data_IF_157095896348
#
_entry.id   IF_157095896348
#
_cell.length_a   1.000
_cell.length_b   1.000
_cell.length_c   1.000
_cell.angle_alpha   90.00
_cell.angle_beta   90.00
_cell.angle_gamma   90.00
#
_symmetry.space_group_name_H-M   'P 1'
#
loop_
_entity.id
_entity.type
_entity.pdbx_description
1 polymer ?
#
# COMPACT_ATOMS: atom_id res chain seq x y z
N UNK A 1 -48.21 -6.84 -22.27
CA UNK A 1 -47.16 -5.56 -22.81
C UNK A 1 -46.26 -5.16 -21.85
N UNK A 2 -45.16 -5.42 -21.67
CA UNK A 2 -43.86 -5.16 -21.07
C UNK A 2 -43.75 -3.90 -21.04
N UNK A 3 -43.38 -2.84 -20.05
CA UNK A 3 -42.78 -1.45 -19.95
C UNK A 3 -42.05 -1.69 -20.45
N UNK A 4 -41.40 -0.91 -21.50
CA UNK A 4 -40.24 -0.76 -21.52
C UNK A 4 -38.83 0.35 -20.84
N UNK A 5 -38.54 -0.11 -19.81
CA UNK A 5 -37.73 0.73 -18.83
C UNK A 5 -36.27 0.65 -19.32
N UNK A 6 -35.92 1.92 -19.68
CA UNK A 6 -34.72 1.85 -20.63
C UNK A 6 -33.76 2.20 -18.96
N UNK A 7 -32.04 1.64 -19.29
CA UNK A 7 -31.28 1.93 -18.19
C UNK A 7 -29.99 2.65 -19.02
N UNK A 8 -30.18 3.78 -18.71
CA UNK A 8 -28.91 4.83 -19.40
C UNK A 8 -28.14 4.95 -18.30
N UNK A 9 -26.64 4.82 -18.76
CA UNK A 9 -25.66 5.21 -18.02
C UNK A 9 -25.00 6.61 -18.38
N UNK A 10 -25.00 7.54 -17.64
CA UNK A 10 -24.38 8.76 -17.39
C UNK A 10 -22.92 8.67 -16.79
N UNK A 11 -21.57 8.95 -17.36
CA UNK A 11 -20.23 9.18 -17.32
C UNK A 11 -19.94 10.51 -16.90
N UNK A 12 -20.15 11.21 -16.01
CA UNK A 12 -19.63 12.28 -15.36
C UNK A 12 -18.44 12.63 -14.50
N UNK A 13 -17.52 13.72 -14.59
CA UNK A 13 -16.71 14.23 -13.08
C UNK A 13 -16.97 14.90 -12.46
N UNK A 14 -16.34 14.78 -11.01
CA UNK A 14 -16.97 15.42 -9.60
C UNK A 14 -15.83 15.62 -8.70
N UNK A 15 -15.78 16.26 -8.23
CA UNK A 15 -14.50 16.82 -6.98
C UNK A 15 -14.72 15.74 -5.80
N UNK A 16 -14.50 14.64 -5.74
CA UNK A 16 -14.66 13.92 -4.59
C UNK A 16 -14.48 14.94 -2.94
N UNK A 17 -14.89 15.03 -2.05
CA UNK A 17 -14.52 15.47 -0.87
C UNK A 17 -14.10 15.11 0.10
N UNK A 18 -12.70 15.67 0.99
CA UNK A 18 -12.00 15.27 1.44
C UNK A 18 -12.79 13.82 3.00
N UNK A 19 -12.18 13.24 3.61
CA UNK A 19 -13.38 12.65 4.64
C UNK A 19 -13.32 13.51 6.40
N UNK A 20 -11.45 14.31 6.02
CA UNK A 20 -11.26 14.99 6.97
C UNK A 20 -10.52 16.45 6.67
N UNK A 21 -11.10 17.63 6.96
CA UNK A 21 -11.05 19.47 6.60
C UNK A 21 -9.93 19.87 6.80
N UNK A 22 -8.67 19.49 6.33
CA UNK A 22 -7.65 20.84 6.69
C UNK A 22 -8.15 22.24 6.39
N UNK A 23 -7.82 23.30 8.22
CA UNK A 23 -8.50 24.55 7.68
C UNK A 23 -8.19 25.33 7.05
N UNK A 24 -8.97 25.75 6.15
CA UNK A 24 -9.51 26.56 4.95
C UNK A 24 -8.17 27.47 4.37
N UNK A 25 -7.79 27.97 5.48
CA UNK A 25 -6.65 28.80 5.60
C UNK A 25 -5.34 28.62 5.51
N UNK A 26 -5.29 27.45 5.35
CA UNK A 26 -4.32 26.61 4.30
C UNK A 26 -4.22 26.37 3.40
N UNK A 27 -4.41 26.72 2.16
CA UNK A 27 -3.70 26.43 0.70
C UNK A 27 -2.48 25.60 0.28
N UNK A 28 -1.12 25.81 1.12
CA UNK A 28 0.09 25.02 0.28
C UNK A 28 -0.09 24.06 1.80
N UNK A 29 1.01 23.23 1.33
CA UNK A 29 1.87 22.43 2.11
C UNK A 29 3.00 21.86 1.36
N UNK A 30 4.10 21.65 2.57
CA UNK A 30 5.39 21.43 3.12
C UNK A 30 5.87 19.71 3.33
N UNK A 31 6.61 18.69 2.34
CA UNK A 31 7.03 17.40 2.76
C UNK A 31 8.26 17.97 3.02
N UNK A 32 7.89 17.25 4.66
CA UNK A 32 9.46 16.64 5.38
C UNK A 32 9.79 15.50 5.07
N UNK A 33 11.06 15.14 5.06
CA UNK A 33 11.40 13.74 4.99
C UNK A 33 12.49 13.61 6.18
N UNK A 34 12.13 12.25 6.76
CA UNK A 34 12.97 12.10 8.09
C UNK A 34 13.64 10.38 7.59
N UNK A 35 14.77 10.13 7.82
CA UNK A 35 15.34 8.97 7.43
C UNK A 35 15.90 8.32 8.74
N UNK A 36 14.39 7.79 9.94
CA UNK A 36 14.96 6.76 10.86
C UNK A 36 15.80 5.37 10.33
N UNK A 37 16.08 4.66 9.17
CA UNK A 37 16.79 4.10 8.99
C UNK A 37 17.98 4.05 9.04
N UNK A 38 18.35 5.90 8.70
CA UNK A 38 20.12 6.15 8.83
C UNK A 38 20.88 5.71 9.69
N UNK A 39 19.76 5.97 11.09
CA UNK A 39 20.27 5.55 12.59
C UNK A 39 20.25 3.93 12.87
N UNK A 40 19.80 3.00 12.17
CA UNK A 40 19.91 1.58 12.33
C UNK A 40 21.38 0.95 11.71
N UNK A 41 21.44 1.91 10.26
CA UNK A 41 22.64 1.65 9.89
C UNK A 41 23.87 1.78 10.43
N UNK A 42 24.29 3.07 11.00
CA UNK A 42 24.87 3.63 12.08
C UNK A 42 25.20 2.48 12.99
N UNK A 43 24.27 2.28 13.70
CA UNK A 43 23.98 1.09 15.10
C UNK A 43 24.49 -0.17 14.73
N UNK A 44 24.26 -0.25 12.76
CA UNK A 44 24.37 -2.03 12.57
C UNK A 44 26.10 -1.64 12.69
N UNK A 45 26.73 -0.85 11.38
CA UNK A 45 27.73 -0.43 11.70
C UNK A 45 28.72 -1.09 12.57
N UNK A 46 28.22 -0.10 13.68
CA UNK A 46 28.90 0.02 15.21
C UNK A 46 28.89 -1.69 15.58
N UNK A 47 28.12 -2.55 15.48
CA UNK A 47 27.73 -3.71 16.12
C UNK A 47 28.77 -4.81 15.15
N UNK A 48 28.81 -4.55 13.73
CA UNK A 48 29.73 -5.02 13.42
C UNK A 48 31.12 -5.08 13.54
N UNK A 49 31.61 -3.71 13.45
CA UNK A 49 32.99 -3.34 14.03
C UNK A 49 33.27 -3.98 15.41
N UNK A 50 32.00 -3.88 15.94
CA UNK A 50 32.86 -4.54 17.33
C UNK A 50 33.41 -6.03 17.45
N UNK A 51 32.08 -6.56 17.21
CA UNK A 51 32.35 -8.02 16.19
C UNK A 51 33.11 -8.56 15.87
N UNK A 52 33.47 -7.84 14.94
CA UNK A 52 34.70 -8.09 13.92
C UNK A 52 36.42 -7.60 14.87
N UNK A 53 36.29 -6.48 16.10
CA UNK A 53 37.46 -6.82 16.51
C UNK A 53 37.46 -7.75 17.73
N UNK A 54 36.47 -8.12 18.28
CA UNK A 54 36.30 -9.07 19.14
C UNK A 54 37.20 -10.54 18.57
N UNK A 55 36.62 -10.86 16.94
CA UNK A 55 36.87 -11.99 16.12
C UNK A 55 38.42 -12.55 16.02
N UNK A 56 39.28 -10.76 15.40
CA UNK A 56 39.85 -11.03 15.25
C UNK A 56 41.05 -10.66 16.63
N UNK A 57 40.44 -10.30 17.86
CA UNK A 57 41.57 -10.64 19.06
C UNK A 57 41.28 -11.87 19.50
N UNK A 58 40.16 -12.58 19.12
CA UNK A 58 39.95 -13.99 19.25
C UNK A 58 41.08 -14.92 18.66
N UNK A 59 40.84 -14.83 17.59
CA UNK A 59 42.13 -15.71 16.42
C UNK A 59 43.31 -15.32 16.80
N UNK A 60 43.76 -14.16 17.16
CA UNK A 60 45.50 -14.20 17.30
C UNK A 60 45.55 -14.27 18.62
N UNK A 61 44.74 -14.44 19.33
CA UNK A 61 44.81 -15.25 21.01
C UNK A 61 45.15 -17.15 20.47
N UNK A 62 43.81 -17.77 19.59
CA UNK A 62 44.13 -18.85 19.25
C UNK A 62 45.33 -19.21 18.58
N UNK A 63 45.80 -17.88 17.77
CA UNK A 63 47.15 -18.24 16.68
C UNK A 63 47.93 -18.63 17.73
N UNK A 64 48.54 -17.53 18.16
CA UNK A 64 49.42 -17.23 19.26
C UNK A 64 49.95 -18.37 20.67
N UNK A 65 48.49 -19.14 20.90
CA UNK A 65 48.24 -20.26 21.39
C UNK A 65 48.98 -21.24 20.69
N UNK A 66 48.48 -21.34 19.22
CA UNK A 66 48.51 -22.79 18.43
C UNK A 66 50.73 -22.98 18.24
N UNK A 67 50.98 -21.48 18.00
CA UNK A 67 52.47 -21.14 18.06
C UNK A 67 53.59 -21.47 18.88
N UNK A 68 52.82 -21.25 20.43
CA UNK A 68 53.71 -21.68 21.41
C UNK A 68 53.39 -23.27 21.54
N UNK A 69 52.14 -24.21 21.42
CA UNK A 69 52.21 -25.27 21.45
C UNK A 69 53.26 -26.05 20.34
N UNK A 70 53.21 -25.89 19.24
CA UNK A 70 53.95 -25.83 18.68
C UNK A 70 55.47 -25.50 18.30
N UNK A 71 55.88 -24.86 19.00
CA UNK A 71 57.11 -24.06 19.42
C UNK A 71 57.72 -25.20 20.80
N UNK A 72 56.63 -25.69 21.76
CA UNK A 72 57.23 -26.99 23.02
C UNK A 72 57.24 -28.08 22.20
N UNK A 73 56.04 -28.45 21.22
CA UNK A 73 57.13 -30.16 20.46
C UNK A 73 58.02 -29.85 19.86
N UNK A 74 58.76 -28.70 19.00
CA UNK A 74 59.71 -28.78 18.74
C UNK A 74 60.94 -28.67 19.16
N UNK A 75 60.70 -27.84 20.46
CA UNK A 75 61.38 -28.26 21.54
C UNK A 75 62.15 -29.60 22.22
N UNK A 76 60.75 -30.08 22.49
CA UNK A 76 60.62 -31.59 22.97
C UNK A 76 61.23 -32.74 21.57
N UNK A 77 61.08 -32.32 20.99
CA UNK A 77 61.34 -32.82 19.84
C UNK A 77 62.90 -33.02 19.61
N UNK A 78 63.49 -31.70 19.42
CA UNK A 78 64.98 -31.63 19.60
C UNK A 78 65.76 -32.29 20.16
N UNK A 79 65.14 -32.01 21.41
CA UNK A 79 65.79 -32.51 22.98
C UNK A 79 66.12 -34.27 23.08
N UNK A 80 64.88 -34.93 22.36
CA UNK A 80 65.09 -36.11 22.37
C UNK A 80 65.83 -36.86 21.25
N UNK A 81 65.85 -35.82 20.35
CA UNK A 81 66.90 -36.00 18.77
C UNK A 81 68.43 -36.00 19.69
N UNK A 82 68.84 -35.32 20.53
CA UNK A 82 69.91 -34.70 21.06
C UNK A 82 70.81 -36.29 22.08
N UNK A 83 69.25 -36.60 22.77
CA UNK A 83 69.48 -37.31 23.74
C UNK A 83 70.16 -39.03 23.07
N UNK A 84 68.96 -39.02 21.75
CA UNK A 84 69.02 -40.41 20.87
C UNK A 84 70.33 -40.64 19.98
N UNK A 85 71.07 -39.02 19.29
CA UNK A 85 72.29 -39.10 19.09
C UNK A 85 73.42 -39.22 19.78
N UNK A 86 73.43 -38.76 21.06
CA UNK A 86 74.21 -39.20 22.06
C UNK A 86 74.24 -40.52 22.73
N UNK A 87 73.11 -40.92 22.91
CA UNK A 87 73.06 -42.72 22.88
C UNK A 87 73.44 -43.40 21.93
N UNK A 88 73.34 -43.08 21.07
CA UNK A 88 74.05 -44.16 19.58
C UNK A 88 75.58 -43.70 19.60
N UNK A 89 76.08 -42.41 19.26
CA UNK A 89 77.70 -41.87 20.03
C UNK A 89 77.95 -42.90 21.14
N UNK A 90 77.57 -43.52 21.55
CA UNK A 90 77.95 -44.02 22.96
C UNK A 90 77.75 -45.99 23.06
N UNK A 91 77.03 -46.07 22.14
CA UNK A 91 76.90 -47.59 21.59
C UNK A 91 75.72 -47.93 22.23
N UNK A 92 74.99 -46.89 23.11
CA UNK A 92 73.81 -47.62 23.58
C UNK A 92 72.64 -47.79 22.84
N UNK A 93 71.42 -48.79 22.89
CA UNK A 93 70.30 -49.14 22.46
C UNK A 93 69.51 -47.89 22.82
N UNK A 94 69.33 -47.29 21.28
CA UNK A 94 68.15 -46.36 21.49
C UNK A 94 67.15 -45.95 20.43
N UNK A 95 65.96 -45.62 20.67
CA UNK A 95 65.15 -45.64 19.60
C UNK A 95 64.73 -44.17 19.13
N UNK A 96 64.39 -44.07 17.88
CA UNK A 96 64.96 -42.42 17.24
C UNK A 96 63.07 -42.30 17.37
N UNK A 97 63.39 -40.85 18.15
CA UNK A 97 62.23 -40.22 18.61
C UNK A 97 61.26 -39.88 17.18
N UNK A 98 60.03 -40.14 17.06
CA UNK A 98 58.94 -39.81 16.23
C UNK A 98 58.90 -38.63 15.93
N UNK A 99 58.63 -38.12 14.78
CA UNK A 99 58.34 -36.72 14.03
C UNK A 99 57.37 -36.33 14.91
N UNK A 100 56.79 -34.97 15.24
CA UNK A 100 55.88 -34.75 16.53
C UNK A 100 54.38 -34.18 15.35
N UNK A 101 53.42 -34.69 16.00
CA UNK A 101 52.06 -34.29 15.24
C UNK A 101 51.75 -33.00 15.55
N UNK A 102 52.13 -31.96 14.83
CA UNK A 102 51.32 -30.61 14.76
C UNK A 102 49.48 -30.22 15.14
N UNK A 103 49.32 -29.72 15.97
CA UNK A 103 47.66 -29.38 15.72
C UNK A 103 47.87 -28.83 14.40
N UNK A 104 46.55 -28.39 13.89
CA UNK A 104 46.07 -27.83 13.15
C UNK A 104 46.27 -26.36 12.93
N UNK A 105 46.53 -25.72 12.43
CA UNK A 105 46.58 -24.14 12.64
C UNK A 105 45.25 -23.78 12.57
N UNK A 106 44.64 -22.11 13.60
CA UNK A 106 43.30 -21.93 13.24
C UNK A 106 43.24 -21.56 12.00
N UNK A 107 41.92 -21.03 11.74
CA UNK A 107 42.14 -20.61 10.20
C UNK A 107 41.35 -19.36 10.90
N UNK A 108 40.88 -18.22 10.17
CA UNK A 108 40.53 -17.07 9.91
C UNK A 108 39.30 -17.38 9.32
N UNK A 109 38.00 -17.30 9.80
CA UNK A 109 36.43 -17.26 9.33
C UNK A 109 36.01 -15.78 8.97
N UNK A 110 36.34 -15.14 8.59
CA UNK A 110 35.76 -13.57 8.33
C UNK A 110 34.25 -13.38 8.25
N UNK A 111 33.61 -12.31 9.07
CA UNK A 111 31.91 -12.19 9.61
C UNK A 111 30.99 -11.95 8.05
N UNK A 112 30.18 -12.62 7.84
CA UNK A 112 29.05 -11.60 7.05
C UNK A 112 29.08 -10.62 7.01
N UNK A 113 29.05 -9.88 5.60
CA UNK A 113 28.66 -8.51 5.54
C UNK A 113 27.34 -8.36 6.00
N UNK A 114 27.14 -7.50 6.73
CA UNK A 114 26.11 -6.86 7.42
C UNK A 114 25.30 -5.78 6.15
N UNK A 115 23.69 -6.24 6.20
CA UNK A 115 23.14 -5.71 5.62
C UNK A 115 22.36 -3.97 5.41
N UNK A 116 22.92 -3.29 4.72
CA UNK A 116 21.74 -1.31 4.93
C UNK A 116 20.83 -1.49 4.49
N UNK A 117 20.13 -0.73 5.23
CA UNK A 117 19.08 0.06 4.17
C UNK A 117 19.84 0.94 2.98
N UNK A 118 18.76 0.94 1.94
CA UNK A 118 19.48 1.58 1.06
C UNK A 118 18.90 2.82 0.98
N UNK A 119 20.03 3.86 0.62
CA UNK A 119 20.04 5.55 0.64
C UNK A 119 18.60 5.76 -0.47
N UNK A 120 17.68 6.65 0.10
CA UNK A 120 16.57 7.51 -0.50
C UNK A 120 16.59 9.10 -0.84
N UNK A 121 16.41 8.50 -2.38
CA UNK A 121 16.29 9.87 -2.72
C UNK A 121 15.02 10.83 -2.33
N UNK A 122 14.97 11.94 -1.05
CA UNK A 122 14.65 12.96 -1.10
C UNK A 122 13.34 13.44 -1.90
N UNK A 123 13.92 13.87 -3.18
CA UNK A 123 13.15 14.80 -4.10
C UNK A 123 12.05 13.74 -5.06
N UNK A 124 12.23 12.27 -4.69
CA UNK A 124 11.66 11.33 -5.84
C UNK A 124 10.29 11.35 -4.40
N UNK A 125 10.56 11.20 -3.24
CA UNK A 125 9.24 11.48 -2.19
C UNK A 125 8.52 12.64 -2.30
N UNK A 126 9.43 13.74 -1.99
CA UNK A 126 8.87 15.40 -2.41
C UNK A 126 7.96 15.39 -3.21
N UNK A 127 8.32 15.04 -5.05
CA UNK A 127 7.77 14.65 -6.33
C UNK A 127 6.20 14.25 -5.68
N UNK A 128 6.77 13.05 -5.58
CA UNK A 128 5.43 11.92 -5.62
C UNK A 128 4.41 12.27 -4.76
N UNK A 129 4.67 12.82 -3.65
CA UNK A 129 3.20 13.10 -2.53
C UNK A 129 2.66 14.16 -3.43
N UNK A 130 1.06 14.30 -3.58
CA UNK A 130 0.73 15.26 -4.53
C UNK A 130 -0.63 15.39 -3.94
N UNK A 131 -0.86 16.00 -3.55
CA UNK A 131 -2.24 16.41 -2.74
C UNK A 131 -2.75 17.26 -3.35
N UNK A 132 -3.92 16.69 -3.96
CA UNK A 132 -4.83 17.44 -4.72
C UNK A 132 -5.86 18.47 -3.92
N UNK A 133 -5.42 19.09 -4.56
CA UNK A 133 -6.57 20.75 -4.24
C UNK A 133 -5.62 21.67 -3.36
N UNK A 134 -4.26 21.33 -2.93
CA UNK A 134 -3.46 22.07 -2.60
C UNK A 134 -1.80 22.34 -3.27
N UNK A 135 -1.37 23.13 -3.31
CA UNK A 135 -0.05 23.12 -4.18
C UNK A 135 1.06 23.18 -2.79
N UNK A 136 2.30 22.69 -3.31
CA UNK A 136 3.65 22.48 -2.73
C UNK A 136 4.15 24.00 -2.44
N UNK A 137 4.17 24.59 -1.14
CA UNK A 137 5.08 25.73 -0.76
C UNK A 137 5.52 25.69 0.73
N UNK A 138 5.54 26.96 1.16
CA UNK A 138 6.08 27.22 2.67
C UNK A 138 5.10 28.10 3.16
N UNK A 139 4.95 28.08 4.47
CA UNK A 139 3.91 28.51 4.77
C UNK A 139 2.63 28.37 5.33
N UNK A 140 2.30 26.96 4.73
CA UNK A 140 0.91 26.30 4.77
C UNK A 140 0.96 24.76 6.21
N UNK A 141 0.42 23.77 6.20
CA UNK A 141 0.65 22.72 6.91
C UNK A 141 1.77 21.82 6.58
N UNK A 142 3.02 20.82 6.93
CA UNK A 142 3.50 20.18 7.14
C UNK A 142 2.88 18.52 6.74
N UNK A 143 3.46 18.05 5.89
CA UNK A 143 3.35 16.32 5.57
C UNK A 143 4.87 16.06 5.78
N UNK A 144 5.01 15.37 7.21
CA UNK A 144 6.38 14.34 7.80
C UNK A 144 6.13 13.12 7.28
N UNK A 145 7.32 12.64 6.44
CA UNK A 145 7.32 11.25 6.03
C UNK A 145 8.47 10.70 6.03
N UNK A 146 8.12 10.18 7.22
CA UNK A 146 9.55 9.81 8.14
C UNK A 146 9.66 7.75 7.73
N UNK A 147 10.95 7.59 7.26
CA UNK A 147 11.64 6.71 6.50
C UNK A 147 11.85 5.61 7.70
N UNK A 148 11.56 4.66 8.06
CA UNK A 148 11.65 3.51 9.03
C UNK A 148 12.74 2.55 8.38
N UNK A 149 14.00 1.92 9.04
CA UNK A 149 14.18 0.73 8.57
C UNK A 149 13.43 -0.44 8.40
N UNK A 150 14.09 -1.39 7.03
CA UNK A 150 13.08 -2.47 6.93
C UNK A 150 13.53 -4.07 7.86
N UNK A 151 12.31 -4.20 7.90
CA UNK A 151 12.07 -5.20 9.19
C UNK A 151 11.85 -6.22 8.89
N UNK A 152 12.16 -7.95 9.70
CA UNK A 152 11.53 -9.44 9.64
C UNK A 152 12.34 -9.59 8.21
N UNK A 153 13.26 -9.29 7.52
CA UNK A 153 13.50 -10.05 6.38
C UNK A 153 13.55 -11.45 6.51
N UNK A 154 12.86 -12.38 5.98
CA UNK A 154 13.67 -13.75 5.96
C UNK A 154 13.42 -14.61 4.55
N UNK A 155 13.81 -15.19 4.11
CA UNK A 155 13.67 -16.35 3.18
C UNK A 155 13.17 -17.47 3.58
N UNK A 156 11.63 -17.92 2.42
CA UNK A 156 11.22 -19.06 3.37
C UNK A 156 11.04 -19.98 1.91
N UNK A 157 11.41 -20.79 2.20
CA UNK A 157 11.79 -22.04 0.97
C UNK A 157 10.28 -22.47 0.87
N UNK A 158 9.69 -23.10 -0.35
CA UNK A 158 8.46 -24.25 -0.17
C UNK A 158 9.09 -25.47 -1.55
N UNK A 159 9.12 -26.47 -0.94
CA UNK A 159 9.37 -27.83 -2.25
C UNK A 159 8.21 -28.14 -3.08
N UNK A 160 8.03 -28.02 -4.19
CA UNK A 160 6.95 -28.41 -5.30
C UNK A 160 7.29 -29.74 -6.17
N UNK A 161 6.49 -30.45 -6.37
CA UNK A 161 6.80 -31.38 -6.97
C UNK A 161 7.60 -32.72 -6.11
N UNK A 162 7.74 -33.66 -6.95
CA UNK A 162 8.46 -34.65 -6.49
C UNK A 162 9.37 -35.37 -7.26
N UNK A 163 10.43 -36.31 -6.51
CA UNK A 163 11.93 -37.22 -7.58
C UNK A 163 11.84 -35.85 -8.55
N UNK A 164 12.11 -36.11 -9.75
CA UNK A 164 12.78 -35.19 -11.25
C UNK A 164 12.16 -34.01 -11.09
N UNK A 165 10.84 -33.72 -10.66
CA UNK A 165 10.29 -32.83 -10.92
C UNK A 165 10.18 -31.79 -10.27
N UNK A 166 11.02 -31.99 -9.15
CA UNK A 166 11.09 -31.22 -7.88
C UNK A 166 11.80 -29.65 -7.93
N UNK A 167 11.05 -28.74 -7.81
CA UNK A 167 11.30 -26.96 -7.57
C UNK A 167 11.32 -26.82 -6.36
N UNK A 168 12.07 -25.87 -6.51
CA UNK A 168 12.15 -24.42 -4.83
C UNK A 168 11.90 -23.21 -5.21
N UNK A 169 10.54 -23.26 -4.79
CA UNK A 169 10.23 -21.56 -4.62
C UNK A 169 10.71 -20.98 -2.91
N UNK A 170 11.49 -19.49 -3.20
CA UNK A 170 11.92 -18.91 -2.52
C UNK A 170 11.08 -17.38 -2.20
N UNK A 171 10.53 -17.24 -1.37
CA UNK A 171 9.84 -16.34 -0.93
C UNK A 171 10.53 -14.83 -0.07
N UNK A 172 10.83 -14.30 -0.25
CA UNK A 172 11.14 -13.06 0.47
C UNK A 172 10.10 -12.68 1.68
N UNK A 173 10.09 -12.49 2.48
CA UNK A 173 8.81 -11.86 3.42
C UNK A 173 9.85 -10.69 4.29
N UNK A 174 9.17 -9.82 3.96
CA UNK A 174 9.64 -8.28 4.93
C UNK A 174 8.68 -7.36 5.04
N UNK A 175 8.75 -6.31 5.92
CA UNK A 175 8.11 -5.59 6.63
C UNK A 175 8.99 -3.95 6.51
N UNK A 176 8.04 -3.01 5.41
CA UNK A 176 8.89 -1.33 5.22
C UNK A 176 8.36 -0.68 5.46
N UNK A 177 7.65 -0.25 7.55
CA UNK A 177 7.07 0.32 7.76
C UNK A 177 7.69 2.08 7.30
N UNK A 178 6.69 2.62 7.05
CA UNK A 178 6.48 4.60 6.55
C UNK A 178 5.05 4.94 8.06
N UNK A 179 5.98 6.54 8.15
CA UNK A 179 5.13 6.34 9.10
C UNK A 179 5.19 7.94 8.41
N UNK A 180 3.33 8.93 8.55
CA UNK A 180 2.98 10.11 7.84
C UNK A 180 2.15 10.77 8.56
N UNK A 181 2.74 11.98 8.78
CA UNK A 181 1.92 13.02 9.89
C UNK A 181 1.66 14.23 9.41
N UNK A 182 0.81 14.57 9.70
CA UNK A 182 0.17 16.07 9.26
C UNK A 182 0.20 16.71 10.53
N UNK A 183 1.17 17.99 10.00
CA UNK A 183 0.59 19.16 10.65
C UNK A 183 0.25 20.16 10.28
N UNK A 184 -0.65 21.11 11.36
CA UNK A 184 -0.94 22.32 10.85
C UNK A 184 -0.27 23.73 12.18
N UNK A 185 -0.02 24.76 12.02
CA UNK A 185 0.75 25.72 12.86
C UNK A 185 -0.75 26.01 14.04
N UNK A 186 -1.96 25.66 13.38
CA UNK A 186 -3.14 26.55 14.40
C UNK A 186 -3.30 24.83 15.24
N UNK A 187 -3.25 23.99 14.94
CA UNK A 187 -3.80 22.72 15.81
C UNK A 187 -3.40 21.64 16.04
N UNK A 188 -1.77 21.67 15.71
CA UNK A 188 -0.61 20.80 16.11
C UNK A 188 -1.16 19.61 14.68
N UNK A 189 -0.35 18.57 15.57
CA UNK A 189 -0.44 17.41 14.80
C UNK A 189 -2.20 16.95 14.36
N UNK A 190 -2.65 17.20 13.71
CA UNK A 190 -4.17 16.38 13.13
C UNK A 190 -4.03 15.02 12.33
N UNK A 191 -2.97 14.32 11.88
CA UNK A 191 -3.15 12.88 11.27
C UNK A 191 -1.56 12.45 11.66
N UNK A 192 -1.46 10.94 12.24
CA UNK A 192 -0.74 9.91 12.24
C UNK A 192 -0.83 8.49 11.61
N UNK A 193 -0.28 8.01 10.89
CA UNK A 193 -0.39 6.73 10.51
C UNK A 193 0.82 6.34 10.15
N UNK A 194 1.05 4.72 10.07
CA UNK A 194 1.98 4.08 9.40
C UNK A 194 1.18 3.09 8.59
N UNK A 195 2.07 3.16 7.69
CA UNK A 195 2.12 2.58 6.42
C UNK A 195 3.14 0.75 6.35
N UNK A 196 2.11 0.20 5.59
CA UNK A 196 3.13 -1.31 5.19
C UNK A 196 4.00 -1.92 6.66
N UNK A 197 3.00 -2.01 7.57
CA UNK A 197 3.40 -2.66 8.81
C UNK A 197 2.99 -3.81 8.88
N UNK A 198 2.30 -4.64 8.06
CA UNK A 198 1.90 -6.08 7.81
C UNK A 198 3.50 -6.53 7.25
N UNK A 199 3.75 -7.91 7.54
CA UNK A 199 4.49 -8.53 6.46
C UNK A 199 4.25 -8.79 4.71
N UNK A 200 4.97 -8.38 4.65
CA UNK A 200 5.27 -8.09 2.63
C UNK A 200 5.44 -9.38 2.59
N UNK A 201 5.55 -9.58 0.95
CA UNK A 201 6.07 -10.88 0.32
C UNK A 201 6.06 -10.67 -1.15
N UNK A 202 7.94 -11.07 -1.40
CA UNK A 202 8.12 -10.85 -2.52
C UNK A 202 8.64 -12.19 -3.29
N UNK A 203 7.92 -12.73 -4.39
CA UNK A 203 8.53 -14.52 -4.48
C UNK A 203 9.47 -13.69 -5.38
N UNK A 204 10.49 -14.81 -5.33
CA UNK A 204 11.90 -14.76 -6.07
C UNK A 204 11.61 -16.08 -7.50
N UNK A 205 12.89 -16.19 -8.15
CA UNK A 205 12.88 -17.69 -9.33
C UNK A 205 12.95 -18.45 -8.73
N UNK A 206 12.11 -19.58 -9.76
CA UNK A 206 11.92 -20.61 -9.18
C UNK A 206 13.26 -21.69 -9.41
N UNK A 207 13.98 -22.75 -8.55
CA UNK A 207 15.23 -22.96 -9.03
C UNK A 207 15.03 -24.48 -8.93
N UNK A 208 16.37 -25.41 -9.80
CA UNK A 208 15.68 -27.28 -10.00
C UNK A 208 16.30 -27.41 -8.55
N UNK A 209 17.22 -27.07 -7.84
CA UNK A 209 17.79 -27.38 -6.62
C UNK A 209 18.00 -26.56 -5.53
N UNK A 210 18.58 -26.54 -4.72
CA UNK A 210 18.71 -25.94 -3.39
C UNK A 210 19.85 -25.36 -3.26
N UNK A 211 21.21 -26.22 -4.25
CA UNK A 211 22.35 -25.79 -4.27
C UNK A 211 22.33 -24.60 -5.44
N UNK A 212 21.53 -24.72 -6.54
CA UNK A 212 21.31 -23.67 -7.29
C UNK A 212 21.03 -22.45 -6.93
N UNK A 213 20.35 -22.14 -6.08
CA UNK A 213 20.07 -21.12 -4.95
C UNK A 213 20.79 -20.28 -4.39
N UNK A 214 21.65 -21.53 -3.98
CA UNK A 214 22.44 -20.74 -3.15
C UNK A 214 23.69 -20.09 -3.73
N UNK A 215 24.14 -21.00 -5.30
CA UNK A 215 24.72 -20.00 -5.94
C UNK A 215 24.26 -18.48 -6.67
N UNK A 216 23.22 -18.27 -7.17
CA UNK A 216 22.25 -17.74 -7.30
C UNK A 216 22.48 -16.16 -6.36
N UNK A 217 22.15 -17.08 -5.14
CA UNK A 217 22.35 -15.80 -3.69
C UNK A 217 23.46 -15.86 -3.43
N UNK A 218 24.69 -16.15 -3.56
CA UNK A 218 25.63 -15.92 -3.21
C UNK A 218 25.95 -14.02 -3.83
N UNK A 219 25.72 -14.13 -5.39
CA UNK A 219 26.04 -13.55 -6.20
C UNK A 219 25.07 -12.19 -6.39
N UNK A 220 23.83 -12.56 -5.75
CA UNK A 220 23.25 -11.77 -6.24
C UNK A 220 22.79 -10.73 -4.87
N UNK A 221 22.58 -11.03 -3.63
CA UNK A 221 21.78 -11.25 -2.58
C UNK A 221 21.59 -9.44 -2.20
N UNK A 222 22.63 -8.54 -2.36
CA UNK A 222 23.06 -7.40 -1.96
C UNK A 222 21.53 -6.53 -3.16
N UNK A 223 21.85 -7.23 -4.80
CA UNK A 223 21.33 -6.54 -6.09
C UNK A 223 20.05 -6.41 -5.12
N UNK A 224 19.55 -7.99 -4.79
CA UNK A 224 17.98 -8.73 -4.51
C UNK A 224 17.75 -7.37 -3.05
N UNK A 225 17.95 -6.83 -2.21
CA UNK A 225 18.29 -5.93 -1.36
C UNK A 225 17.49 -4.78 -1.98
N UNK A 226 18.27 -4.63 -2.57
CA UNK A 226 18.37 -2.80 -3.21
C UNK A 226 17.03 -3.10 -4.14
N UNK A 227 17.11 -3.41 -4.96
CA UNK A 227 15.45 -3.78 -5.94
C UNK A 227 14.32 -4.07 -4.98
N UNK A 228 14.43 -4.65 -4.15
CA UNK A 228 12.96 -5.51 -2.85
C UNK A 228 12.78 -3.76 -2.20
N UNK A 229 13.82 -3.27 -1.99
CA UNK A 229 13.40 -2.23 -1.05
C UNK A 229 13.06 -1.01 -2.19
N UNK A 230 13.89 -0.39 -3.09
CA UNK A 230 13.44 0.39 -4.25
C UNK A 230 11.88 0.41 -4.53
N UNK A 231 11.33 -0.62 -5.28
CA UNK A 231 10.22 -1.50 -5.19
C UNK A 231 9.15 -1.14 -4.24
N UNK A 232 9.63 -1.48 -2.99
CA UNK A 232 8.58 -1.74 -1.62
C UNK A 232 8.49 0.12 -1.11
N UNK A 233 9.46 0.74 -1.35
CA UNK A 233 9.31 2.28 -1.20
C UNK A 233 8.79 3.00 -2.12
N UNK A 234 8.57 2.81 -3.45
CA UNK A 234 7.68 3.03 -4.30
C UNK A 234 5.94 2.67 -4.12
N UNK A 235 6.10 1.41 -4.17
CA UNK A 235 4.95 1.01 -3.47
C UNK A 235 4.27 1.74 -2.18
N UNK A 236 4.89 1.97 -1.09
CA UNK A 236 4.33 2.34 -0.32
C UNK A 236 4.26 4.17 -0.41
N UNK A 237 5.39 4.87 -1.29
CA UNK A 237 4.63 5.96 -1.61
C UNK A 237 3.39 6.28 -2.24
N UNK A 238 3.39 5.48 -3.41
CA UNK A 238 1.56 5.21 -4.20
C UNK A 238 0.56 5.48 -2.62
N UNK A 239 0.77 4.30 -2.01
CA UNK A 239 -0.22 4.08 -0.84
C UNK A 239 -0.56 4.95 0.13
N UNK A 240 0.91 5.73 -0.15
CA UNK A 240 0.94 6.80 1.47
C UNK A 240 -0.05 8.12 0.39
N UNK A 241 -0.19 8.40 -0.53
CA UNK A 241 -0.18 9.36 -1.70
C UNK A 241 -2.02 9.23 -1.77
N UNK A 242 -2.17 7.67 -2.10
CA UNK A 242 -3.68 7.63 -2.46
C UNK A 242 -4.42 7.62 -0.96
N UNK A 243 -4.21 7.47 0.07
CA UNK A 243 -4.68 7.59 0.94
C UNK A 243 -4.35 9.05 1.97
N UNK A 244 -3.22 9.49 2.07
CA UNK A 244 -3.42 11.00 1.56
C UNK A 244 -4.61 11.87 1.16
N UNK A 245 -4.57 11.78 -0.06
CA UNK A 245 -5.72 12.34 -1.31
C UNK A 245 -7.35 11.84 -0.81
N UNK A 246 -7.46 10.41 0.02
CA UNK A 246 -8.48 9.78 0.27
C UNK A 246 -8.87 11.32 1.43
N UNK A 247 -8.26 11.00 2.37
CA UNK A 247 -8.31 11.31 3.61
C UNK A 247 -8.88 13.46 3.50
N UNK A 248 -7.48 13.78 3.14
CA UNK A 248 -7.71 15.13 2.78
C UNK A 248 -7.62 15.71 1.36
N UNK A 249 -7.68 14.93 0.47
CA UNK A 249 -7.59 15.50 -0.90
C UNK A 249 -8.78 15.58 -1.48
N UNK A 250 -8.64 16.94 -2.54
CA UNK A 250 -9.75 17.45 -3.11
C UNK A 250 -9.55 16.17 -4.70
N UNK A 251 -9.72 15.45 -4.95
CA UNK A 251 -10.00 14.49 -6.13
C UNK A 251 -10.73 14.58 -7.14
N UNK A 252 -10.32 14.59 -8.15
CA UNK A 252 -11.53 14.40 -9.35
C UNK A 252 -11.75 13.13 -9.99
N UNK A 253 -12.93 12.38 -9.42
CA UNK A 253 -13.19 11.15 -9.86
C UNK A 253 -14.61 11.23 -10.93
N UNK A 254 -13.97 10.00 -11.66
CA UNK A 254 -15.69 9.87 -12.39
C UNK A 254 -16.66 8.79 -11.75
N UNK A 255 -17.64 9.16 -11.88
CA UNK A 255 -19.02 8.47 -11.39
C UNK A 255 -19.79 8.24 -12.85
N UNK A 256 -20.28 6.51 -12.65
CA UNK A 256 -21.07 6.11 -13.74
C UNK A 256 -22.57 6.02 -12.73
N UNK A 257 -23.20 6.97 -13.38
CA UNK A 257 -25.07 7.25 -12.76
C UNK A 257 -25.70 6.24 -13.85
N UNK A 258 -26.48 5.37 -13.03
CA UNK A 258 -27.45 5.02 -13.61
C UNK A 258 -28.85 5.30 -13.70
N UNK A 259 -29.54 5.81 -14.48
CA UNK A 259 -30.74 6.48 -14.54
C UNK A 259 -31.89 6.26 -15.53
N UNK A 260 -32.70 6.43 -14.79
CA UNK A 260 -34.17 5.71 -15.90
C UNK A 260 -35.03 6.33 -16.78
N UNK A 261 -35.34 6.01 -17.98
CA UNK A 261 -36.02 6.52 -18.98
C UNK A 261 -37.58 5.25 -19.54
N UNK A 262 -38.14 5.80 -19.60
CA UNK A 262 -39.64 4.99 -20.72
C UNK A 262 -39.74 5.37 -21.56
N UNK A 263 -39.83 4.13 -22.65
CA UNK A 263 -39.68 4.18 -23.99
C UNK A 263 -40.65 4.55 -24.61
N UNK A 264 -42.12 4.05 -24.36
CA UNK A 264 -43.01 3.23 -24.49
C UNK A 264 -43.63 2.34 -23.79
N UNK A 265 -44.85 2.79 -22.86
CA UNK A 265 -46.11 1.92 -22.86
C UNK A 265 -47.33 2.20 -23.39
N UNK A 266 -48.21 1.57 -23.44
CA UNK A 266 -49.16 1.36 -23.88
C UNK A 266 -49.52 2.69 -25.44
N UNK A 267 -50.21 3.74 -25.06
CA UNK A 267 -50.53 4.97 -26.01
C UNK A 267 -49.88 5.91 -24.93
N UNK A 268 -49.62 6.18 -24.22
CA UNK A 268 -48.82 7.16 -23.26
C UNK A 268 -47.56 7.34 -23.55
N UNK A 269 -47.33 8.74 -24.21
CA UNK A 269 -46.77 10.08 -24.57
C UNK A 269 -45.57 10.14 -22.96
N UNK A 270 -43.89 9.77 -22.88
CA UNK A 270 -42.96 10.24 -22.12
C UNK A 270 -42.23 11.11 -22.53
N UNK A 271 -42.84 12.31 -22.87
CA UNK A 271 -41.66 13.74 -23.71
C UNK A 271 -41.10 14.56 -22.02
N UNK A 272 -42.35 14.22 -21.62
CA UNK A 272 -41.25 14.84 -19.85
C UNK A 272 -40.70 14.15 -19.06
N UNK A 273 -40.52 12.85 -18.99
CA UNK A 273 -39.98 11.72 -18.65
C UNK A 273 -38.28 11.99 -19.43
N UNK A 274 -38.34 12.11 -20.66
CA UNK A 274 -37.21 12.27 -21.38
C UNK A 274 -36.63 14.02 -21.31
N UNK A 275 -37.43 14.69 -21.05
CA UNK A 275 -37.12 16.34 -20.33
C UNK A 275 -35.82 15.99 -19.13
N UNK A 276 -37.01 15.59 -18.26
CA UNK A 276 -36.62 15.29 -17.05
C UNK A 276 -35.27 14.59 -16.95
N UNK A 277 -35.16 13.54 -18.00
CA UNK A 277 -33.80 13.05 -17.92
C UNK A 277 -32.66 14.05 -18.76
N UNK A 278 -33.17 14.79 -19.57
CA UNK A 278 -32.44 15.95 -20.01
C UNK A 278 -31.64 16.66 -19.06
N UNK A 279 -32.49 17.43 -18.49
CA UNK A 279 -32.58 18.15 -17.19
C UNK A 279 -31.41 17.51 -15.91
N UNK A 280 -31.66 16.47 -15.82
CA UNK A 280 -30.59 15.55 -15.28
C UNK A 280 -29.43 15.44 -15.74
N UNK A 281 -28.89 15.34 -17.20
CA UNK A 281 -27.63 15.05 -17.63
C UNK A 281 -26.93 16.44 -17.50
N UNK A 282 -27.72 17.10 -18.03
CA UNK A 282 -27.22 18.55 -17.80
C UNK A 282 -26.75 18.79 -16.99
N UNK A 283 -27.16 18.99 -15.73
CA UNK A 283 -26.74 18.99 -14.20
C UNK A 283 -26.17 18.63 -13.31
N UNK A 284 -25.58 16.75 -13.91
CA UNK A 284 -24.74 15.86 -13.47
C UNK A 284 -23.45 16.55 -14.46
N UNK A 285 -24.08 16.56 -15.36
CA UNK A 285 -22.32 17.13 -16.56
C UNK A 285 -21.35 18.75 -15.43
N UNK A 286 -22.38 19.35 -14.81
CA UNK A 286 -22.33 20.49 -13.94
C UNK A 286 -21.49 20.55 -12.46
N UNK A 287 -21.35 19.50 -12.01
CA UNK A 287 -21.41 19.04 -10.88
C UNK A 287 -19.75 18.79 -10.18
N UNK A 288 -19.03 18.48 -11.24
CA UNK A 288 -17.45 18.51 -11.21
C UNK A 288 -16.91 19.93 -11.59
N UNK A 289 -17.49 20.95 -11.67
CA UNK A 289 -16.73 22.20 -12.34
C UNK A 289 -16.47 23.24 -10.92
N UNK A 290 -16.92 22.78 -9.69
CA UNK A 290 -16.39 23.22 -8.80
C UNK A 290 -16.64 22.50 -7.40
N UNK A 291 -15.64 22.83 -6.05
CA UNK A 291 -16.22 22.02 -5.49
C UNK A 291 -17.40 22.42 -4.72
N UNK A 292 -17.59 23.09 -4.38
CA UNK A 292 -19.34 23.70 -3.81
C UNK A 292 -20.16 23.27 -4.15
N UNK A 293 -19.92 22.97 -5.92
CA UNK A 293 -21.36 22.35 -7.05
C UNK A 293 -22.02 23.44 -7.12
N UNK A 294 -21.69 24.70 -6.78
CA UNK A 294 -23.00 26.36 -6.78
C UNK A 294 -23.17 26.08 -8.71
N UNK A 295 -22.81 26.13 -9.39
CA UNK A 295 -22.69 25.75 -10.74
C UNK A 295 -23.61 24.78 -10.93
N UNK A 296 -23.99 23.75 -10.49
CA UNK A 296 -24.96 22.74 -10.86
C UNK A 296 -26.22 22.81 -9.93
N UNK A 297 -26.02 23.27 -8.72
CA UNK A 297 -27.22 23.28 -8.10
C UNK A 297 -29.00 23.87 -8.20
N UNK A 298 -29.11 24.96 -9.60
CA UNK A 298 -29.78 25.56 -10.08
C UNK A 298 -30.22 24.33 -11.30
N UNK A 299 -29.93 23.41 -11.60
CA UNK A 299 -29.78 22.82 -12.78
C UNK A 299 -30.49 21.47 -11.59
N UNK A 300 -29.72 20.77 -11.10
CA UNK A 300 -29.96 19.87 -10.22
C UNK A 300 -31.86 20.10 -9.79
N UNK A 301 -32.00 21.56 -9.20
CA UNK A 301 -33.06 21.95 -8.90
C UNK A 301 -34.13 21.79 -9.41
N UNK A 302 -34.07 22.19 -10.95
CA UNK A 302 -34.48 22.32 -12.29
C UNK A 302 -35.12 20.59 -12.47
N UNK A 303 -34.26 19.70 -12.47
CA UNK A 303 -34.35 18.30 -12.53
C UNK A 303 -35.24 17.57 -11.62
N UNK A 304 -34.92 17.92 -10.13
CA UNK A 304 -35.29 17.35 -9.01
C UNK A 304 -37.03 17.73 -9.27
N UNK A 305 -37.10 18.94 -9.78
CA UNK A 305 -38.70 19.60 -9.45
C UNK A 305 -39.38 18.48 -11.11
N UNK A 306 -38.71 18.27 -11.94
CA UNK A 306 -39.64 17.74 -13.13
C UNK A 306 -39.70 16.67 -12.87
N UNK A 307 -39.44 15.62 -12.02
CA UNK A 307 -38.98 14.36 -11.82
C UNK A 307 -40.18 14.29 -10.59
N UNK A 308 -40.06 15.46 -9.44
CA UNK A 308 -41.14 15.26 -8.25
C UNK A 308 -42.79 15.28 -9.16
N UNK A 309 -42.72 16.23 -10.20
CA UNK A 309 -44.10 16.77 -10.92
C UNK A 309 -44.74 15.11 -11.54
N UNK A 310 -43.55 14.50 -11.96
CA UNK A 310 -44.47 13.26 -12.24
C UNK A 310 -44.62 11.91 -11.76
N UNK A 311 -44.08 12.38 -10.39
CA UNK A 311 -44.87 11.51 -9.66
C UNK A 311 -46.01 11.83 -8.60
N UNK A 312 -46.34 12.88 -9.38
CA UNK A 312 -47.58 13.80 -8.57
C UNK A 312 -48.56 12.66 -9.27
N UNK A 313 -48.55 12.08 -10.56
CA UNK A 313 -49.52 11.03 -11.48
C UNK A 313 -49.13 9.69 -10.64
N UNK A 314 -48.27 9.51 -10.05
CA UNK A 314 -48.21 8.08 -9.54
C UNK A 314 -49.18 7.27 -8.94
N UNK A 315 -49.64 5.63 -9.25
CA UNK A 315 -50.50 5.07 -9.03
C UNK A 315 -50.01 4.11 -8.77
N UNK A 316 -49.95 3.33 -7.63
CA UNK A 316 -49.33 2.47 -6.85
C UNK A 316 -50.61 0.81 -7.39
N UNK A 317 -51.76 1.26 -7.15
CA UNK A 317 -52.66 0.05 -7.46
C UNK A 317 -53.29 0.17 -8.84
N UNK A 318 -52.90 0.60 -9.77
CA UNK A 318 -53.23 0.21 -11.07
C UNK A 318 -52.08 0.29 -11.89
N UNK A 319 -51.90 -0.86 -12.52
CA UNK A 319 -50.62 -0.79 -13.55
C UNK A 319 -50.54 -1.07 -14.87
N UNK A 320 -52.08 -0.40 -15.65
CA UNK A 320 -52.36 -0.05 -16.34
C UNK A 320 -51.71 1.73 -16.40
N UNK A 321 -52.06 2.29 -15.55
CA UNK A 321 -51.87 4.14 -15.23
C UNK A 321 -50.53 4.02 -16.01
N UNK A 322 -50.04 5.42 -16.61
CA UNK A 322 -49.34 5.88 -17.34
C UNK A 322 -48.30 6.18 -16.17
N UNK A 323 -48.31 6.38 -14.85
CA UNK A 323 -47.05 6.45 -14.27
C UNK A 323 -47.31 5.51 -13.03
N UNK A 324 -47.22 3.94 -13.76
CA UNK A 324 -47.69 3.46 -12.46
C UNK A 324 -46.38 2.76 -11.40
N UNK A 325 -46.67 1.46 -10.32
CA UNK A 325 -45.70 1.41 -9.48
C UNK A 325 -44.00 1.26 -10.29
N UNK A 326 -44.32 0.77 -11.22
CA UNK A 326 -42.99 -0.09 -11.73
C UNK A 326 -42.02 1.73 -12.17
N UNK A 327 -42.61 2.78 -12.90
CA UNK A 327 -41.93 3.66 -13.15
C UNK A 327 -41.87 4.57 -12.34
N UNK A 328 -42.55 4.55 -11.05
CA UNK A 328 -42.50 5.39 -10.04
C UNK A 328 -41.59 4.74 -8.97
N UNK A 329 -41.18 3.70 -9.04
CA UNK A 329 -40.18 3.09 -8.09
C UNK A 329 -38.75 3.48 -9.00
N UNK A 330 -38.72 3.62 -10.30
CA UNK A 330 -37.26 4.04 -11.34
C UNK A 330 -37.14 5.70 -10.97
N UNK A 331 -38.92 6.25 -10.81
CA UNK A 331 -38.46 8.18 -10.23
C UNK A 331 -37.72 7.93 -9.13
N UNK A 332 -38.12 6.99 -8.52
CA UNK A 332 -37.42 7.17 -7.32
C UNK A 332 -35.77 7.23 -7.16
N UNK A 333 -35.52 6.22 -7.77
CA UNK A 333 -33.96 5.79 -8.03
C UNK A 333 -33.37 7.59 -8.99
N UNK A 334 -33.83 7.75 -9.69
CA UNK A 334 -33.17 8.88 -10.39
C UNK A 334 -32.83 10.13 -8.95
N UNK A 335 -34.55 10.18 -8.34
CA UNK A 335 -34.25 11.71 -7.66
C UNK A 335 -32.99 11.18 -6.70
N UNK A 336 -33.25 9.83 -6.24
CA UNK A 336 -32.21 9.19 -5.25
C UNK A 336 -30.46 9.97 -5.59
N UNK A 337 -30.36 9.74 -6.88
CA UNK A 337 -29.02 10.49 -7.39
C UNK A 337 -29.12 11.44 -7.11
N UNK A 338 -29.75 12.82 -7.67
CA UNK A 338 -29.95 13.89 -7.53
C UNK A 338 -29.93 14.95 -6.77
N UNK A 339 -30.72 13.97 -5.49
CA UNK A 339 -30.84 14.06 -4.02
C UNK A 339 -29.33 14.42 -3.79
N UNK A 340 -27.98 13.52 -3.57
CA UNK A 340 -26.93 13.12 -3.24
C UNK A 340 -26.18 14.38 -3.63
N UNK A 341 -25.83 14.97 -5.00
CA UNK A 341 -25.44 16.06 -5.56
C UNK A 341 -25.86 17.19 -4.89
N UNK A 342 -26.81 17.30 -4.51
CA UNK A 342 -27.35 18.96 -3.59
C UNK A 342 -27.05 18.74 -1.97
N UNK A 343 -26.46 17.52 -1.77
CA UNK A 343 -26.70 17.48 -0.62
C UNK A 343 -27.49 17.07 0.72
N UNK A 344 -28.30 16.89 0.10
CA UNK A 344 -29.78 16.47 0.72
C UNK A 344 -29.78 14.87 1.27
N UNK A 345 -29.19 14.27 1.91
CA UNK A 345 -29.30 13.04 1.90
C UNK A 345 -29.85 12.47 2.98
N UNK A 346 -30.99 13.21 3.46
CA UNK A 346 -32.32 12.43 3.93
C UNK A 346 -33.31 12.37 3.15
N UNK A 347 -33.49 13.17 1.81
CA UNK A 347 -34.23 13.27 0.98
C UNK A 347 -33.70 12.30 0.09
N UNK A 348 -31.99 11.88 -0.71
CA UNK A 348 -31.64 10.52 -1.17
C UNK A 348 -31.79 9.12 -0.57
N UNK A 349 -32.04 9.03 0.87
CA UNK A 349 -32.00 7.83 1.60
C UNK A 349 -33.41 7.59 1.26
N UNK A 350 -34.57 8.57 1.83
CA UNK A 350 -36.13 8.36 1.81
C UNK A 350 -36.54 7.68 0.17
N UNK A 351 -35.54 8.72 -0.72
CA UNK A 351 -35.73 7.36 -2.00
C UNK A 351 -35.15 6.59 -2.56
N UNK A 352 -34.00 5.57 -2.07
CA UNK A 352 -33.58 4.72 -1.80
C UNK A 352 -34.14 3.52 -1.31
N UNK A 353 -34.75 4.06 -0.26
CA UNK A 353 -35.91 3.21 0.78
C UNK A 353 -37.23 3.04 -0.14
N UNK A 354 -37.85 4.20 -0.35
CA UNK A 354 -38.97 3.78 -1.39
C UNK A 354 -38.67 3.03 -2.81
N UNK A 355 -37.61 3.19 -3.18
CA UNK A 355 -36.86 1.96 -4.49
C UNK A 355 -37.11 0.88 -3.83
N UNK A 356 -36.03 0.33 -3.15
CA UNK A 356 -35.25 -0.62 -2.26
C UNK A 356 -37.05 -1.50 -1.73
N UNK A 357 -38.12 -0.82 -1.43
CA UNK A 357 -39.41 -1.11 -0.59
C UNK A 357 -40.49 -1.69 -1.73
N UNK A 358 -39.84 -1.30 -3.31
CA UNK A 358 -41.17 -1.32 -4.07
C UNK A 358 -41.07 -2.82 -4.55
N UNK A 359 -41.98 -3.53 -4.76
CA UNK A 359 -42.21 -4.57 -5.94
C UNK A 359 -41.17 -4.70 -6.96
N UNK A 360 -40.25 -3.65 -7.65
CA UNK A 360 -39.66 -3.38 -8.65
C UNK A 360 -38.47 -4.09 -8.68
N UNK A 361 -38.10 -5.14 -9.22
CA UNK A 361 -36.73 -5.74 -8.73
C UNK A 361 -35.56 -4.91 -9.51
N UNK A 362 -35.47 -4.58 -10.85
CA UNK A 362 -34.78 -3.35 -11.27
C UNK A 362 -34.37 -2.15 -10.07
N UNK A 363 -35.91 -1.47 -9.49
CA UNK A 363 -35.01 -0.58 -8.58
C UNK A 363 -34.31 -1.09 -7.56
N UNK A 364 -34.78 -2.69 -6.60
CA UNK A 364 -34.13 -2.83 -5.32
C UNK A 364 -32.99 -3.21 -5.68
N UNK A 365 -32.62 -3.37 -7.03
CA UNK A 365 -31.14 -3.68 -7.15
C UNK A 365 -29.99 -2.73 -7.20
N UNK A 366 -31.01 -1.62 -8.25
CA UNK A 366 -30.21 -0.23 -8.20
C UNK A 366 -29.85 0.12 -6.70
N UNK A 367 -30.93 0.46 -5.75
CA UNK A 367 -30.86 0.73 -4.24
C UNK A 367 -29.52 0.19 -3.60
N UNK A 368 -29.42 -1.13 -3.29
CA UNK A 368 -28.35 -1.90 -3.19
C UNK A 368 -27.00 -0.99 -3.89
N UNK A 369 -27.04 -1.49 -5.25
CA UNK A 369 -25.54 -1.20 -5.36
C UNK A 369 -25.65 0.40 -6.05
N UNK A 370 -26.30 1.56 -4.98
CA UNK A 370 -25.46 3.38 -4.83
C UNK A 370 -25.38 3.11 -3.23
N UNK A 371 -26.13 2.21 -2.41
CA UNK A 371 -26.03 2.88 -1.03
C UNK A 371 -24.44 2.98 -0.58
N UNK A 372 -23.67 2.62 -0.35
CA UNK A 372 -22.46 2.25 0.18
C UNK A 372 -21.61 3.89 -1.18
N UNK A 373 -21.99 4.29 -2.09
CA UNK A 373 -21.55 5.40 -2.61
C UNK A 373 -22.54 6.42 -1.53
N UNK A 374 -23.59 6.27 -1.74
CA UNK A 374 -24.45 7.56 -1.00
C UNK A 374 -23.94 8.04 0.61
N UNK A 375 -23.62 6.53 1.29
CA UNK A 375 -23.05 6.85 2.16
C UNK A 375 -22.12 7.42 2.79
N UNK A 376 -20.69 7.06 1.41
CA UNK A 376 -19.54 7.52 1.72
C UNK A 376 -19.60 9.18 1.05
N UNK A 377 -20.41 9.38 0.11
CA UNK A 377 -20.65 10.69 0.07
C UNK A 377 -21.37 11.96 1.26
N UNK A 378 -22.29 11.07 1.77
CA UNK A 378 -22.56 11.79 3.01
C UNK A 378 -21.53 12.17 4.14
N UNK A 379 -20.88 11.32 4.30
CA UNK A 379 -19.65 11.24 5.72
C UNK A 379 -18.81 12.20 4.78
N UNK A 380 -18.41 12.60 3.87
CA UNK A 380 -17.66 13.47 3.34
C UNK A 380 -17.93 15.05 3.26
N UNK A 381 -19.54 14.86 2.76
CA UNK A 381 -20.26 16.31 3.47
C UNK A 381 -20.53 16.98 4.49
N UNK A 382 -20.58 16.06 5.30
CA UNK A 382 -20.87 16.32 6.97
C UNK A 382 -19.18 16.67 7.39
N UNK A 383 -17.68 16.29 6.88
CA UNK A 383 -16.81 16.74 7.00
C UNK A 383 -16.38 18.00 6.24
N UNK A 384 -16.66 18.87 5.83
CA UNK A 384 -16.62 19.81 4.78
C UNK A 384 -17.16 20.82 4.98
#
# INVERSE_FOLDING_TARGET
>A
YSQNIDDNKINFQYIQLPLQKINPIFSQYEVRIQHDYRRANEDSIQVFNQRKQLQEVAYQNQYTAWLNQKKQLDRQYLTQMAAFEKAQLAGTPATQPLIPQYPVAPVFVPLDPIRMNAEVNDQEITQGIDLKGYTKGLGGFIINYSILPIQGIRIVESKKGTGANTRYEYVCQYMLPVEVTIETPTEGQIFKRRFLESTQSQSMKTYNSMYEFQLWWMDNQQQFYADLERDARKRALNDVNQQLNNEFGFVTTTRVAELYTVKKYRDYEYSDIAKAYTLTTQALNLVGKERNRSAAFTKLNEAINAWKELLQESNLTDDKSRVNDKITAVIHCNLAELYVWIGNFDAAELHVNLASNSGVMKARNHAKGVEGFYQDQKRRWQAN
#
